data_IF_391707578939
#
_entry.id   IF_391707578939
#
_cell.length_a   1.000
_cell.length_b   1.000
_cell.length_c   1.000
_cell.angle_alpha   90.00
_cell.angle_beta   90.00
_cell.angle_gamma   90.00
#
_symmetry.space_group_name_H-M   'P 1'
#
loop_
_entity.id
_entity.type
_entity.pdbx_description
1 polymer ?
#
# COMPACT_ATOMS: atom_id res chain seq x y z
N UNK A 1 -65.40 31.72 -22.06
CA UNK A 1 -64.19 30.40 -21.65
C UNK A 1 -62.99 30.54 -22.46
N UNK A 2 -62.05 30.43 -21.46
CA UNK A 2 -60.57 29.79 -22.07
C UNK A 2 -59.57 30.96 -21.07
N UNK A 3 -59.21 30.27 -20.33
CA UNK A 3 -57.57 30.31 -19.30
C UNK A 3 -56.47 30.36 -20.88
N UNK A 4 -55.22 31.10 -20.79
CA UNK A 4 -54.58 30.64 -21.14
C UNK A 4 -53.49 29.44 -20.40
N UNK A 5 -52.36 28.96 -21.61
CA UNK A 5 -52.09 28.20 -21.11
C UNK A 5 -50.21 28.87 -21.38
N UNK A 6 -49.17 29.08 -21.01
CA UNK A 6 -48.13 29.32 -21.18
C UNK A 6 -47.14 27.79 -21.63
N UNK A 7 -46.65 27.49 -22.63
CA UNK A 7 -45.88 26.70 -23.16
C UNK A 7 -44.25 27.48 -22.43
N UNK A 8 -43.03 26.41 -22.00
CA UNK A 8 -41.79 26.62 -21.58
C UNK A 8 -41.36 26.31 -22.84
N UNK A 9 -40.12 27.45 -23.47
CA UNK A 9 -39.43 26.89 -23.91
C UNK A 9 -37.97 26.58 -23.23
N UNK A 10 -37.57 25.32 -23.61
CA UNK A 10 -36.20 24.80 -22.42
C UNK A 10 -34.89 25.96 -23.47
N UNK A 11 -34.40 26.76 -23.44
CA UNK A 11 -33.15 27.25 -23.73
C UNK A 11 -31.61 26.31 -23.64
N UNK A 12 -31.21 25.21 -24.28
CA UNK A 12 -30.43 24.87 -24.40
C UNK A 12 -29.16 25.07 -24.05
N UNK A 13 -28.02 25.93 -22.69
CA UNK A 13 -27.30 26.28 -22.72
C UNK A 13 -26.26 25.14 -23.13
N UNK A 14 -25.25 25.43 -23.71
CA UNK A 14 -23.96 24.69 -24.41
C UNK A 14 -23.34 24.90 -23.07
N UNK A 15 -23.40 23.79 -22.36
CA UNK A 15 -21.76 23.75 -21.19
C UNK A 15 -20.58 23.31 -21.66
N UNK A 16 -19.92 23.93 -22.57
CA UNK A 16 -18.61 23.28 -22.25
C UNK A 16 -17.88 23.46 -21.65
N UNK A 17 -18.17 21.65 -21.43
CA UNK A 17 -17.83 20.87 -19.93
C UNK A 17 -15.99 20.81 -20.24
N UNK A 18 -15.51 21.48 -19.41
CA UNK A 18 -13.69 21.97 -19.18
C UNK A 18 -14.03 20.15 -18.93
N UNK A 19 -13.37 19.46 -19.98
CA UNK A 19 -12.52 17.93 -18.96
C UNK A 19 -11.29 18.27 -18.53
N UNK A 20 -11.60 18.58 -16.94
CA UNK A 20 -10.35 18.73 -16.35
C UNK A 20 -9.97 16.99 -16.64
N UNK A 21 -8.68 17.48 -17.61
CA UNK A 21 -7.75 16.01 -17.43
C UNK A 21 -7.62 15.69 -16.14
N UNK A 22 -7.97 14.95 -15.37
CA UNK A 22 -7.68 14.25 -14.06
C UNK A 22 -6.35 13.45 -14.63
N UNK A 23 -4.96 13.55 -14.91
CA UNK A 23 -4.01 13.22 -14.77
C UNK A 23 -4.55 12.12 -14.20
N UNK A 24 -4.96 10.45 -14.55
CA UNK A 24 -4.89 9.85 -13.84
C UNK A 24 -3.11 9.21 -13.58
N UNK A 25 -2.69 8.95 -12.23
CA UNK A 25 -1.75 8.87 -11.88
C UNK A 25 -1.11 8.09 -12.45
N UNK A 26 0.92 7.86 -12.92
CA UNK A 26 0.95 6.98 -13.77
C UNK A 26 1.02 5.33 -12.98
N UNK A 27 -0.10 4.71 -13.24
CA UNK A 27 -0.23 3.12 -12.92
C UNK A 27 1.05 2.67 -11.87
N UNK A 28 1.44 2.47 -10.41
CA UNK A 28 2.20 2.02 -10.11
C UNK A 28 2.43 0.62 -10.83
N UNK A 29 4.19 0.19 -11.16
CA UNK A 29 3.78 -1.41 -11.73
C UNK A 29 4.38 -2.00 -10.16
N UNK A 30 3.57 -3.16 -9.85
CA UNK A 30 3.92 -3.46 -8.57
C UNK A 30 4.96 -4.68 -8.77
N UNK A 31 5.86 -4.68 -7.90
CA UNK A 31 5.90 -4.09 -6.52
C UNK A 31 6.23 -2.69 -6.58
N UNK A 32 5.18 -2.17 -5.52
CA UNK A 32 6.22 -0.61 -5.25
C UNK A 32 7.01 -0.54 -4.70
N UNK A 33 7.98 -0.10 -5.20
CA UNK A 33 9.54 -0.12 -4.53
C UNK A 33 10.56 0.70 -5.35
N UNK A 34 11.43 0.88 -4.52
CA UNK A 34 12.38 2.05 -4.66
C UNK A 34 12.52 3.20 -4.48
N UNK A 35 12.79 4.33 -4.56
CA UNK A 35 12.96 5.79 -3.96
C UNK A 35 11.56 6.51 -4.15
N UNK A 36 10.23 6.33 -3.04
CA UNK A 36 9.45 6.90 -3.19
C UNK A 36 9.03 8.46 -2.30
N UNK A 37 9.88 9.46 -3.17
CA UNK A 37 9.79 10.81 -2.75
C UNK A 37 8.44 11.35 -2.59
N UNK A 38 8.48 12.24 -1.23
CA UNK A 38 7.27 13.46 -0.91
C UNK A 38 7.57 14.39 -0.69
N UNK A 39 6.80 15.12 -1.33
CA UNK A 39 6.85 16.69 -0.77
C UNK A 39 5.83 17.49 0.34
N UNK A 40 7.01 17.16 1.54
CA UNK A 40 6.33 17.68 2.73
C UNK A 40 6.13 19.33 2.45
N UNK A 41 4.98 19.97 2.50
CA UNK A 41 4.79 21.32 2.50
C UNK A 41 4.20 21.58 3.56
N UNK A 42 5.10 22.61 4.22
CA UNK A 42 4.63 23.33 5.92
C UNK A 42 3.76 24.39 5.81
N UNK A 43 2.51 24.64 6.04
CA UNK A 43 1.77 25.68 5.73
C UNK A 43 1.17 26.06 6.89
N UNK A 44 0.79 27.59 7.03
CA UNK A 44 0.14 28.43 8.14
C UNK A 44 -1.03 29.26 7.84
N UNK A 45 -2.24 29.34 8.62
CA UNK A 45 -2.57 30.12 8.25
C UNK A 45 -3.19 31.40 8.46
N UNK A 46 -2.85 32.28 7.82
CA UNK A 46 -2.40 33.95 8.07
C UNK A 46 -2.90 34.57 9.29
N UNK A 47 -3.60 34.09 9.84
CA UNK A 47 -4.16 34.44 11.62
C UNK A 47 -3.67 33.36 12.56
N UNK A 48 -3.01 32.79 11.91
CA UNK A 48 -2.35 31.60 12.92
C UNK A 48 -0.63 31.89 12.40
N UNK A 49 0.07 32.82 13.54
CA UNK A 49 1.47 32.74 13.37
C UNK A 49 2.27 31.62 13.67
N UNK A 50 1.55 30.83 14.97
CA UNK A 50 2.77 29.84 15.58
C UNK A 50 3.02 29.05 14.34
N UNK A 51 3.96 28.70 14.85
CA UNK A 51 4.72 26.98 14.06
C UNK A 51 5.41 26.07 15.29
N UNK A 52 4.11 25.11 15.50
CA UNK A 52 4.32 24.26 16.45
C UNK A 52 5.68 23.04 17.17
N UNK A 53 5.51 22.93 15.69
CA UNK A 53 6.90 22.32 15.45
C UNK A 53 8.31 23.09 14.70
N UNK A 54 9.48 22.40 14.54
CA UNK A 54 10.72 23.04 13.72
C UNK A 54 10.39 21.80 12.28
N UNK A 55 10.42 22.82 11.45
CA UNK A 55 10.52 21.97 10.38
C UNK A 55 11.75 20.75 10.26
N UNK A 56 12.65 20.85 10.97
CA UNK A 56 13.69 19.41 11.20
C UNK A 56 12.44 18.53 11.63
N UNK A 57 11.93 18.61 12.90
CA UNK A 57 11.00 17.27 12.83
C UNK A 57 10.35 16.53 12.62
N UNK A 58 9.53 17.54 11.34
CA UNK A 58 9.05 16.64 9.92
C UNK A 58 10.28 15.92 9.05
N UNK A 59 11.33 16.89 8.72
CA UNK A 59 12.60 15.59 8.21
C UNK A 59 12.52 14.48 9.19
N UNK A 60 13.22 14.78 10.07
CA UNK A 60 13.02 13.31 11.07
C UNK A 60 11.79 12.48 10.85
N UNK A 61 10.77 13.10 11.23
CA UNK A 61 9.23 12.15 11.13
C UNK A 61 9.35 11.29 9.53
N UNK A 62 8.89 12.06 8.65
CA UNK A 62 8.47 11.90 7.84
C UNK A 62 9.13 11.62 6.30
N UNK A 63 10.60 11.80 6.43
CA UNK A 63 11.46 11.53 5.33
C UNK A 63 12.59 10.60 5.79
N UNK A 64 13.49 10.28 4.49
CA UNK A 64 14.42 9.31 4.94
C UNK A 64 15.91 10.27 5.97
N UNK A 65 15.91 11.50 6.40
CA UNK A 65 16.77 11.86 6.82
C UNK A 65 16.39 11.19 8.66
N UNK A 66 15.20 11.18 8.99
CA UNK A 66 15.12 10.26 10.00
C UNK A 66 15.23 9.15 10.20
N UNK A 67 16.05 8.42 9.28
CA UNK A 67 16.08 6.99 9.14
C UNK A 67 17.14 6.45 10.46
N UNK A 68 16.57 5.05 11.18
CA UNK A 68 16.93 4.99 12.93
C UNK A 68 16.40 5.82 13.62
N UNK A 69 15.62 6.40 14.00
CA UNK A 69 14.84 7.52 14.67
C UNK A 69 13.20 7.23 15.32
N UNK A 70 12.76 6.03 14.88
CA UNK A 70 11.80 5.52 14.88
C UNK A 70 10.56 6.06 13.97
N UNK A 71 10.89 7.21 12.73
CA UNK A 71 9.60 7.46 11.98
C UNK A 71 9.62 6.96 10.86
N UNK A 72 8.72 7.78 9.96
CA UNK A 72 7.62 7.07 8.65
C UNK A 72 9.24 6.28 7.99
N UNK A 73 10.10 6.88 8.07
CA UNK A 73 11.50 5.82 7.48
C UNK A 73 11.09 4.19 7.68
N UNK A 74 11.66 4.59 8.91
CA UNK A 74 11.68 3.29 9.57
C UNK A 74 10.54 2.11 9.35
N UNK A 75 9.70 2.89 9.26
CA UNK A 75 8.32 2.05 9.40
C UNK A 75 8.15 1.47 7.92
N UNK A 76 8.25 2.36 6.85
CA UNK A 76 8.11 1.70 5.61
C UNK A 76 9.43 0.96 5.24
N UNK A 77 10.95 1.17 5.33
CA UNK A 77 11.83 0.27 5.52
C UNK A 77 11.32 -1.11 5.92
N UNK A 78 10.82 -1.30 6.99
CA UNK A 78 10.16 -2.71 7.69
C UNK A 78 9.23 -3.23 7.33
N UNK A 79 8.11 -2.54 6.94
CA UNK A 79 6.59 -3.29 6.17
C UNK A 79 7.11 -3.62 4.86
N UNK A 80 7.90 -3.05 3.77
CA UNK A 80 8.60 -2.94 2.79
C UNK A 80 9.88 -4.09 2.22
N UNK A 81 10.87 -4.44 3.86
CA UNK A 81 11.71 -4.98 3.99
C UNK A 81 13.00 -3.97 2.88
N UNK A 82 12.75 -2.54 2.93
CA UNK A 82 14.17 -1.67 2.31
C UNK A 82 13.49 -1.74 0.73
N UNK A 83 12.39 -2.52 0.34
CA UNK A 83 11.92 -2.39 -0.81
C UNK A 83 11.45 -0.89 -1.33
N UNK A 84 10.88 0.15 -0.37
CA UNK A 84 10.96 1.44 -0.41
C UNK A 84 11.49 2.11 0.47
N UNK A 85 12.13 3.31 0.00
CA UNK A 85 12.59 3.90 0.83
C UNK A 85 12.46 5.51 0.48
N UNK A 86 12.36 6.48 1.69
CA UNK A 86 11.72 7.95 1.76
C UNK A 86 13.02 8.97 0.80
N UNK A 87 13.69 8.17 0.44
CA UNK A 87 14.94 8.90 -0.47
C UNK A 87 14.29 10.10 -1.53
N UNK A 88 14.62 11.15 -1.72
CA UNK A 88 14.35 12.12 -2.22
C UNK A 88 13.24 13.04 -1.72
N UNK A 89 12.67 12.54 -1.12
CA UNK A 89 11.44 13.29 -0.27
C UNK A 89 12.33 14.55 0.60
N UNK A 90 11.46 15.65 0.45
CA UNK A 90 12.15 16.96 1.12
C UNK A 90 10.92 17.91 1.82
N UNK A 91 11.03 18.54 2.74
CA UNK A 91 10.62 18.98 3.57
C UNK A 91 11.00 20.60 3.32
N UNK A 92 9.32 21.45 3.22
CA UNK A 92 9.84 22.90 2.55
C UNK A 92 8.58 23.62 3.24
N UNK A 93 8.75 25.08 3.69
CA UNK A 93 7.75 26.12 4.58
C UNK A 93 8.07 25.99 6.09
N UNK A 94 7.83 26.87 6.74
CA UNK A 94 6.17 27.64 6.73
C UNK A 94 5.84 28.64 5.72
N UNK A 95 4.69 28.15 4.76
CA UNK A 95 3.98 29.03 3.85
C UNK A 95 3.08 29.62 4.52
N UNK A 96 3.24 31.24 5.03
CA UNK A 96 1.85 31.73 4.99
C UNK A 96 0.77 31.68 3.94
N UNK A 97 -0.39 30.62 3.92
CA UNK A 97 -1.23 30.85 3.07
C UNK A 97 -2.00 31.79 3.65
N UNK A 98 -2.90 32.67 2.36
CA UNK A 98 -3.84 34.01 2.57
C UNK A 98 -4.85 33.64 3.12
N UNK A 99 -5.28 32.08 3.51
CA UNK A 99 -6.21 31.97 4.01
C UNK A 99 -6.38 32.05 5.69
N UNK A 100 -7.88 32.57 6.50
CA UNK A 100 -7.92 32.17 7.54
C UNK A 100 -7.78 30.78 7.93
N UNK A 101 -7.65 30.57 9.02
CA UNK A 101 -8.43 28.66 9.95
C UNK A 101 -9.91 28.75 9.39
N UNK A 102 -10.62 29.97 9.86
CA UNK A 102 -12.10 30.03 9.54
C UNK A 102 -12.51 29.61 8.05
N UNK A 103 -11.80 30.32 7.06
CA UNK A 103 -12.09 30.20 5.59
C UNK A 103 -11.49 29.44 5.12
N UNK A 104 -10.63 28.17 5.97
CA UNK A 104 -10.21 26.95 5.41
C UNK A 104 -11.61 25.75 6.00
N UNK A 105 -11.91 25.65 7.24
CA UNK A 105 -13.01 25.00 7.71
C UNK A 105 -13.76 24.42 7.24
N UNK A 106 -14.42 24.95 5.61
CA UNK A 106 -15.51 24.56 5.19
C UNK A 106 -15.05 23.40 3.94
N UNK A 107 -13.85 23.72 3.87
CA UNK A 107 -13.02 23.53 2.60
C UNK A 107 -12.98 21.69 2.52
N UNK A 108 -12.98 20.89 1.60
CA UNK A 108 -12.61 19.54 1.37
C UNK A 108 -11.49 18.92 1.50
N UNK A 109 -11.37 18.36 2.29
CA UNK A 109 -9.52 17.95 2.14
C UNK A 109 -8.30 18.38 1.35
N UNK A 110 -9.08 17.72 -0.23
CA UNK A 110 -8.26 18.29 -1.63
C UNK A 110 -7.91 19.63 -1.68
N UNK A 111 -8.82 20.39 -1.69
CA UNK A 111 -8.86 21.66 -1.70
C UNK A 111 -7.88 22.10 -0.27
N UNK A 112 -8.16 22.27 0.86
CA UNK A 112 -6.95 22.60 1.81
C UNK A 112 -5.53 22.44 1.06
N UNK A 113 -5.04 20.88 0.99
CA UNK A 113 -3.83 20.36 0.32
C UNK A 113 -3.50 21.52 -0.96
N UNK A 114 -4.62 21.23 -1.48
CA UNK A 114 -3.93 21.98 -3.13
C UNK A 114 -4.05 23.98 -2.52
N UNK A 115 -4.47 24.15 -1.48
CA UNK A 115 -4.02 25.62 -0.94
C UNK A 115 -2.63 25.71 -0.73
N UNK A 116 -2.58 24.64 0.08
CA UNK A 116 -0.67 24.96 1.06
C UNK A 116 0.23 24.09 -0.51
N UNK A 117 -0.17 23.73 -1.55
CA UNK A 117 0.64 23.39 -2.70
C UNK A 117 0.64 24.82 -3.25
N UNK A 118 0.01 25.40 -3.82
CA UNK A 118 -0.28 26.56 -4.69
C UNK A 118 0.68 27.63 -3.69
N UNK A 119 0.69 27.77 -2.34
CA UNK A 119 1.27 28.56 -1.21
C UNK A 119 2.58 28.65 -1.63
N UNK A 120 3.03 26.87 -1.50
CA UNK A 120 4.65 26.83 -1.68
C UNK A 120 5.13 27.02 -3.10
N UNK A 121 3.98 26.89 -3.94
CA UNK A 121 4.64 27.35 -5.39
C UNK A 121 4.87 28.82 -5.61
N UNK A 122 3.88 29.62 -5.18
CA UNK A 122 4.04 31.19 -5.33
C UNK A 122 5.00 31.75 -4.18
N UNK A 123 5.73 30.73 -3.50
CA UNK A 123 7.01 31.03 -2.65
C UNK A 123 8.18 30.18 -3.30
N UNK A 124 8.22 30.00 -4.44
CA UNK A 124 9.06 29.30 -4.98
C UNK A 124 9.44 27.91 -5.25
N UNK A 125 8.56 26.59 -4.58
CA UNK A 125 8.78 25.90 -4.37
C UNK A 125 7.87 24.95 -5.23
N UNK A 126 8.45 24.37 -6.44
CA UNK A 126 7.48 23.69 -6.80
C UNK A 126 7.73 21.90 -6.57
N UNK A 127 6.38 21.39 -6.75
CA UNK A 127 6.69 19.97 -6.21
C UNK A 127 7.15 19.21 -7.57
N UNK A 128 8.46 18.57 -7.68
CA UNK A 128 8.60 17.90 -8.25
C UNK A 128 7.97 16.28 -9.03
N UNK A 129 8.47 16.26 -10.13
CA UNK A 129 7.47 15.05 -10.97
C UNK A 129 7.62 13.89 -10.10
N UNK A 130 6.63 13.11 -10.12
CA UNK A 130 6.69 12.01 -9.19
C UNK A 130 6.97 12.04 -7.70
N UNK A 131 6.94 13.15 -7.53
CA UNK A 131 6.69 13.60 -5.82
C UNK A 131 4.91 13.51 -5.33
N UNK A 132 4.80 12.16 -4.19
CA UNK A 132 3.76 12.75 -3.69
C UNK A 132 3.60 13.85 -2.85
N UNK A 133 2.57 14.43 -1.83
CA UNK A 133 2.52 15.39 -1.20
C UNK A 133 1.93 14.78 0.30
N UNK A 134 2.61 15.62 0.95
CA UNK A 134 1.95 15.92 2.55
C UNK A 134 1.57 17.26 2.51
N UNK A 135 0.63 17.88 2.83
CA UNK A 135 0.16 19.06 3.78
C UNK A 135 0.31 18.82 5.17
N UNK A 136 1.05 20.01 5.58
CA UNK A 136 1.30 19.88 7.07
C UNK A 136 0.64 21.36 7.58
N UNK A 137 -0.46 21.39 8.47
CA UNK A 137 -1.32 22.78 8.90
C UNK A 137 -0.91 23.36 10.41
N UNK A 138 -0.76 24.32 10.75
CA UNK A 138 -0.39 25.02 11.96
C UNK A 138 -1.53 25.05 12.75
N UNK A 139 -2.75 24.41 12.69
CA UNK A 139 -3.85 24.23 13.37
C UNK A 139 -4.78 23.45 13.52
N UNK A 140 -5.72 23.19 14.46
CA UNK A 140 -6.36 21.92 14.25
C UNK A 140 -8.10 22.13 13.02
N UNK A 141 -7.73 21.58 11.90
CA UNK A 141 -8.97 21.36 11.08
C UNK A 141 -9.29 20.63 10.13
N UNK A 142 -8.72 19.45 10.09
CA UNK A 142 -8.96 18.32 9.64
C UNK A 142 -7.45 17.17 9.36
N UNK A 143 -7.77 16.03 8.81
CA UNK A 143 -6.49 15.17 8.91
C UNK A 143 -6.88 14.07 7.95
N UNK A 144 -6.29 13.29 7.10
CA UNK A 144 -6.65 12.43 6.31
C UNK A 144 -5.63 12.16 5.04
N UNK A 145 -6.21 10.96 3.67
CA UNK A 145 -5.29 11.11 2.50
C UNK A 145 -6.91 11.52 1.58
N UNK A 146 -6.17 12.12 0.79
CA UNK A 146 -7.14 12.76 -0.42
C UNK A 146 -6.45 11.79 -1.67
N UNK A 147 -6.79 10.79 -1.94
CA UNK A 147 -5.94 10.36 -3.36
C UNK A 147 -4.65 10.02 -2.87
N UNK A 148 -3.50 10.52 -3.46
CA UNK A 148 -2.42 10.24 -3.20
C UNK A 148 -1.97 11.05 -2.70
N UNK A 149 -2.53 12.41 -1.77
CA UNK A 149 -2.01 13.54 -0.74
C UNK A 149 -2.27 13.00 0.60
N UNK A 150 -1.89 13.61 1.41
CA UNK A 150 -1.98 13.58 3.12
C UNK A 150 -1.88 14.64 3.80
N UNK A 151 -3.21 15.16 4.40
CA UNK A 151 -3.07 16.34 5.31
C UNK A 151 -2.60 15.84 6.80
N UNK A 152 -2.22 16.38 7.40
CA UNK A 152 -1.72 16.38 8.77
C UNK A 152 -1.82 17.68 9.40
N UNK A 153 -2.73 17.79 10.38
CA UNK A 153 -2.59 18.97 11.61
C UNK A 153 -2.45 18.37 12.63
N UNK A 154 -2.04 19.03 13.57
CA UNK A 154 -1.43 18.82 15.26
C UNK A 154 -1.58 17.69 15.80
N UNK A 155 -3.12 17.43 15.41
CA UNK A 155 -3.53 15.72 15.89
C UNK A 155 -3.08 14.75 15.05
N UNK A 156 -2.70 14.34 14.42
CA UNK A 156 -1.81 13.73 13.14
C UNK A 156 -0.86 13.94 13.56
N UNK A 157 0.37 14.54 13.46
CA UNK A 157 1.37 14.41 14.17
C UNK A 157 2.16 13.24 14.70
N UNK A 158 1.56 12.06 14.28
CA UNK A 158 2.30 10.81 14.95
C UNK A 158 2.00 9.83 13.88
N UNK A 159 3.00 8.58 14.31
CA UNK A 159 3.36 7.70 13.38
C UNK A 159 1.93 6.51 12.85
N UNK A 160 1.02 6.53 13.28
CA UNK A 160 0.02 5.41 13.16
C UNK A 160 -0.43 6.27 12.33
N UNK A 161 -0.98 7.64 12.63
CA UNK A 161 -1.48 8.53 11.77
C UNK A 161 -1.08 8.71 10.93
N UNK A 162 0.01 9.28 10.07
CA UNK A 162 0.98 9.67 9.14
C UNK A 162 1.01 8.36 8.63
N UNK A 163 1.65 6.71 8.94
CA UNK A 163 1.65 5.55 8.29
C UNK A 163 0.14 5.45 7.75
N UNK A 164 -0.63 5.02 8.01
CA UNK A 164 -2.20 5.10 7.76
C UNK A 164 -2.33 5.72 6.07
N UNK A 165 -2.24 7.10 6.21
CA UNK A 165 -2.53 7.97 5.77
C UNK A 165 -1.80 7.99 4.01
N UNK A 166 -0.27 7.63 4.50
CA UNK A 166 0.75 7.69 3.71
C UNK A 166 0.54 6.16 2.53
N UNK A 167 0.04 5.37 3.49
CA UNK A 167 -0.21 4.01 2.49
C UNK A 167 -1.23 4.31 1.40
N UNK A 168 -2.38 4.84 1.87
CA UNK A 168 -2.88 5.23 0.23
C UNK A 168 -2.77 5.71 -0.26
N UNK A 169 -1.66 6.42 -0.32
CA UNK A 169 -0.56 7.30 -1.28
C UNK A 169 -0.05 5.81 -2.06
N UNK A 170 0.04 4.73 -1.86
CA UNK A 170 0.52 3.55 -2.19
C UNK A 170 -0.83 2.53 -3.11
N UNK A 171 -2.03 3.17 -2.81
CA UNK A 171 -3.22 2.26 -3.40
C UNK A 171 -3.35 1.66 -2.89
N UNK A 172 -3.62 1.72 -1.30
CA UNK A 172 -3.76 0.63 -0.09
C UNK A 172 -5.51 1.53 0.08
N UNK A 173 -6.39 0.56 0.61
CA UNK A 173 -7.34 1.02 0.86
C UNK A 173 -7.71 0.45 2.99
N UNK A 174 -8.92 0.67 2.76
CA UNK A 174 -9.13 0.21 4.45
C UNK A 174 -9.32 -1.50 4.95
N UNK A 175 -9.04 -1.79 5.89
CA UNK A 175 -9.38 -3.06 6.44
C UNK A 175 -10.35 -3.29 7.42
N UNK A 176 -11.02 -4.08 7.08
CA UNK A 176 -12.02 -4.53 7.93
C UNK A 176 -12.32 -5.91 8.76
N UNK A 177 -13.71 -5.80 9.61
CA UNK A 177 -13.74 -7.05 10.33
C UNK A 177 -15.45 -7.68 9.51
N UNK A 178 -15.57 -8.58 9.56
CA UNK A 178 -16.58 -9.62 8.96
C UNK A 178 -17.57 -9.24 10.18
N UNK A 179 -17.88 -8.13 11.24
CA UNK A 179 -19.09 -8.43 11.95
C UNK A 179 -20.10 -7.22 11.27
N UNK A 180 -21.20 -7.79 10.57
CA UNK A 180 -21.96 -7.04 10.52
C UNK A 180 -23.06 -5.97 11.23
N UNK A 181 -22.41 -5.77 12.59
CA UNK A 181 -23.36 -5.10 13.27
C UNK A 181 -22.30 -4.33 13.85
N UNK A 182 -20.80 -4.28 13.54
CA UNK A 182 -19.87 -3.10 14.08
C UNK A 182 -20.05 -2.13 12.89
N UNK A 183 -19.95 -0.85 13.31
CA UNK A 183 -19.82 0.40 12.28
C UNK A 183 -19.05 1.67 13.52
N UNK A 184 -17.76 1.78 12.99
CA UNK A 184 -16.47 2.38 14.32
C UNK A 184 -17.61 4.16 14.21
N UNK A 185 -18.14 4.78 12.94
CA UNK A 185 -18.17 6.06 13.40
C UNK A 185 -19.43 6.06 12.15
N UNK A 186 -20.66 6.52 12.33
CA UNK A 186 -21.79 6.81 11.26
C UNK A 186 -21.49 7.20 9.81
N UNK A 187 -20.21 7.71 10.10
CA UNK A 187 -19.93 7.88 8.30
C UNK A 187 -18.97 6.35 7.67
N UNK A 188 -18.70 5.74 8.45
CA UNK A 188 -18.13 4.51 7.90
C UNK A 188 -18.94 3.71 7.75
N UNK A 189 -17.99 2.45 6.65
CA UNK A 189 -19.11 1.42 6.36
C UNK A 189 -18.74 0.34 7.59
N UNK A 190 -19.60 -0.52 7.12
CA UNK A 190 -20.13 -1.92 8.44
C UNK A 190 -18.73 -2.45 8.36
N UNK A 191 -18.16 -2.72 9.73
CA UNK A 191 -16.95 -3.89 8.84
C UNK A 191 -15.83 -2.85 9.70
N UNK A 192 -15.39 -1.14 8.89
CA UNK A 192 -14.40 -0.70 8.73
C UNK A 192 -13.87 -0.27 9.75
N UNK A 193 -12.24 -0.59 9.96
CA UNK A 193 -11.59 0.35 10.92
C UNK A 193 -11.75 -0.85 12.45
N UNK A 194 -12.44 -1.99 12.07
CA UNK A 194 -12.30 -2.67 12.31
C UNK A 194 -11.59 -4.04 13.00
N UNK A 195 -10.24 -3.74 12.88
CA UNK A 195 -9.08 -4.83 12.27
C UNK A 195 -7.56 -3.95 13.42
N UNK A 196 -7.66 -4.36 14.78
CA UNK A 196 -6.78 -3.66 15.21
C UNK A 196 -5.37 -4.23 15.37
N UNK A 197 -5.16 -5.36 14.64
CA UNK A 197 -4.01 -5.52 14.06
C UNK A 197 -3.39 -5.31 13.25
N UNK A 198 -4.37 -4.55 12.34
CA UNK A 198 -3.67 -3.85 10.49
C UNK A 198 -3.84 -2.37 10.88
N UNK A 199 -2.65 -1.50 10.48
CA UNK A 199 -2.36 0.03 10.14
C UNK A 199 -3.88 0.69 9.18
N UNK A 200 -4.33 0.03 8.49
CA UNK A 200 -4.90 0.25 7.38
C UNK A 200 -6.92 0.17 8.28
N UNK A 201 -6.76 -0.44 9.42
CA UNK A 201 -7.95 0.15 10.27
C UNK A 201 -7.72 1.02 11.04
N UNK A 202 -6.97 2.10 10.69
CA UNK A 202 -6.80 3.64 11.00
C UNK A 202 -6.17 3.63 12.28
N UNK A 203 -7.14 4.62 13.25
CA UNK A 203 -6.39 4.95 14.87
C UNK A 203 -7.23 3.95 15.80
N UNK A 204 -7.85 2.91 15.17
CA UNK A 204 -8.57 1.74 15.83
C UNK A 204 -7.89 0.27 15.80
N UNK A 205 -6.48 0.72 16.20
CA UNK A 205 -5.41 -0.24 16.53
C UNK A 205 -4.56 -0.47 17.53
N UNK A 206 -4.39 -1.57 17.93
CA UNK A 206 -3.34 -1.89 18.72
C UNK A 206 -1.51 -0.94 18.53
N UNK A 207 -1.78 -0.15 19.66
CA UNK A 207 -0.44 0.51 19.68
C UNK A 207 0.54 0.46 20.92
N UNK A 208 1.57 1.58 20.84
CA UNK A 208 2.32 1.64 21.59
C UNK A 208 3.26 3.18 21.55
N UNK A 209 3.41 3.59 22.98
CA UNK A 209 4.27 5.05 22.43
C UNK A 209 5.62 5.15 21.55
N UNK A 210 5.49 5.53 20.71
CA UNK A 210 6.77 5.35 20.59
C UNK A 210 8.12 6.73 21.31
N UNK A 211 9.22 7.11 21.12
CA UNK A 211 9.96 7.56 21.71
C UNK A 211 10.12 9.12 21.37
N UNK A 212 9.83 8.92 20.04
CA UNK A 212 9.85 10.33 19.19
C UNK A 212 8.43 11.26 18.75
N UNK A 213 8.00 10.53 18.50
CA UNK A 213 6.50 10.64 17.16
C UNK A 213 5.62 10.13 17.63
N UNK A 214 5.05 10.18 19.18
CA UNK A 214 3.44 10.06 19.53
C UNK A 214 3.22 8.68 19.45
N UNK A 215 2.24 8.28 19.03
CA UNK A 215 1.66 6.90 18.81
C UNK A 215 2.12 6.43 17.53
N UNK A 216 2.26 4.92 18.12
CA UNK A 216 2.98 3.94 17.16
C UNK A 216 1.86 3.56 15.67
N UNK A 217 2.30 3.23 14.65
CA UNK A 217 1.62 2.25 13.90
C UNK A 217 1.73 0.42 14.45
N UNK A 218 0.78 -0.35 13.84
CA UNK A 218 1.24 -1.61 13.80
C UNK A 218 1.56 -2.07 12.50
N UNK A 219 1.69 -3.52 12.54
CA UNK A 219 2.16 -3.83 11.15
C UNK A 219 0.98 -4.09 10.12
N UNK A 220 1.53 -3.97 9.05
CA UNK A 220 0.69 -4.00 7.57
C UNK A 220 0.05 -5.79 7.64
N UNK A 221 -1.00 -5.89 7.25
CA UNK A 221 -1.85 -7.22 7.14
C UNK A 221 -0.93 -8.01 5.42
N UNK A 222 -0.90 -8.96 5.90
CA UNK A 222 0.00 -10.29 4.75
C UNK A 222 -0.47 -9.74 3.11
N UNK A 223 -2.08 -9.67 3.28
CA UNK A 223 -2.84 -8.87 2.15
C UNK A 223 -2.74 -7.94 1.26
N UNK A 224 -2.10 -6.71 2.29
CA UNK A 224 -1.83 -5.77 2.06
C UNK A 224 -0.05 -5.58 1.39
N UNK A 225 0.62 -6.47 1.86
CA UNK A 225 2.36 -6.00 1.69
C UNK A 225 2.25 -7.18 0.12
N UNK A 226 0.97 -7.92 0.16
CA UNK A 226 1.43 -9.06 -1.01
C UNK A 226 0.96 -8.12 -1.74
N UNK A 227 -0.52 -7.34 -1.68
CA UNK A 227 -1.30 -6.01 -2.88
C UNK A 227 0.38 -5.39 -3.47
N UNK A 228 1.28 -4.74 -2.27
CA UNK A 228 2.30 -3.95 -2.46
C UNK A 228 3.62 -4.75 -3.48
N UNK A 229 3.77 -6.08 -3.21
CA UNK A 229 4.62 -6.55 -3.65
C UNK A 229 6.05 -6.97 -2.46
N UNK A 230 5.46 -6.52 -1.27
CA UNK A 230 6.26 -5.97 -0.21
C UNK A 230 6.56 -8.04 0.46
N UNK A 231 5.73 -8.91 -0.16
CA UNK A 231 6.15 -10.02 0.86
C UNK A 231 6.67 -10.81 -0.94
N UNK A 232 7.73 -11.52 -1.36
CA UNK A 232 8.03 -12.45 -2.07
C UNK A 232 7.09 -13.87 -2.32
N UNK A 233 7.33 -13.93 -3.70
CA UNK A 233 6.30 -15.38 -3.79
C UNK A 233 6.93 -16.21 -3.57
N UNK A 234 7.77 -16.80 -3.14
CA UNK A 234 8.50 -17.94 -2.71
C UNK A 234 7.55 -17.64 -0.41
N UNK A 235 7.36 -16.38 -0.40
CA UNK A 235 6.86 -16.45 1.11
C UNK A 235 5.24 -16.30 1.15
N UNK A 236 4.54 -16.40 0.10
CA UNK A 236 3.03 -16.36 -0.67
C UNK A 236 3.02 -18.16 -0.81
N UNK A 237 1.82 -19.34 -0.44
CA UNK A 237 1.29 -20.60 -0.67
C UNK A 237 -0.43 -20.07 -1.01
N UNK A 238 -0.41 -20.84 -1.67
CA UNK A 238 -1.84 -21.21 -2.35
C UNK A 238 -2.29 -22.43 -2.26
N UNK A 239 -3.06 -22.54 -1.42
CA UNK A 239 -3.72 -24.55 -1.18
C UNK A 239 -4.51 -24.72 -2.71
N UNK A 240 -4.13 -25.95 -2.74
CA UNK A 240 -4.77 -26.33 -3.98
C UNK A 240 -4.32 -25.80 -5.38
N UNK A 241 -3.30 -25.14 -5.22
CA UNK A 241 -2.74 -24.80 -6.80
C UNK A 241 -2.03 -25.81 -7.33
N UNK A 242 -1.23 -27.26 -6.38
CA UNK A 242 -0.57 -28.25 -6.73
C UNK A 242 -1.46 -29.52 -6.62
N UNK A 243 -3.27 -29.54 -6.68
CA UNK A 243 -3.89 -30.23 -6.40
C UNK A 243 -3.72 -30.49 -5.26
N UNK A 244 -3.00 -30.44 -4.18
CA UNK A 244 -3.06 -31.00 -2.91
C UNK A 244 -4.42 -30.25 -1.84
N UNK A 245 -5.18 -31.20 -1.59
CA UNK A 245 -6.43 -30.37 -0.60
C UNK A 245 -6.08 -30.52 0.37
N UNK A 246 -5.22 -30.81 1.22
CA UNK A 246 -4.93 -30.97 2.30
C UNK A 246 -3.54 -30.64 2.60
N UNK A 247 -3.19 -29.78 3.85
CA UNK A 247 -1.84 -29.47 4.19
C UNK A 247 -1.95 -28.80 6.05
N UNK A 248 -0.57 -29.39 6.05
CA UNK A 248 -0.39 -28.90 7.39
C UNK A 248 1.28 -27.80 7.03
N UNK A 249 0.82 -26.89 7.16
CA UNK A 249 1.86 -25.75 6.87
C UNK A 249 2.39 -24.82 7.97
N UNK A 250 3.86 -24.51 8.06
CA UNK A 250 4.27 -23.86 9.15
C UNK A 250 4.16 -22.19 8.21
N UNK A 251 3.75 -21.48 8.97
CA UNK A 251 3.77 -19.85 8.63
C UNK A 251 5.08 -19.21 9.62
N UNK A 252 5.78 -18.59 9.16
CA UNK A 252 6.55 -17.62 9.79
C UNK A 252 6.03 -16.34 10.10
N UNK A 253 6.56 -15.66 10.98
CA UNK A 253 5.35 -13.76 11.72
C UNK A 253 6.11 -13.12 10.36
N UNK A 254 5.18 -12.30 10.39
CA UNK A 254 5.57 -10.83 9.24
C UNK A 254 6.70 -9.85 9.79
N UNK A 255 6.56 -10.10 10.81
CA UNK A 255 7.55 -9.56 11.85
C UNK A 255 8.86 -10.00 11.30
N UNK A 256 9.17 -11.06 11.06
CA UNK A 256 10.43 -11.87 11.06
C UNK A 256 10.73 -12.40 10.11
N UNK A 257 11.04 -11.30 8.93
CA UNK A 257 11.43 -11.78 7.53
C UNK A 257 12.38 -12.69 7.14
N UNK A 258 13.96 -12.78 8.13
CA UNK A 258 15.08 -13.32 7.81
C UNK A 258 14.58 -14.97 8.14
N UNK A 259 13.53 -15.57 8.89
CA UNK A 259 12.83 -16.85 9.57
C UNK A 259 12.30 -17.08 7.55
N UNK A 260 12.88 -18.44 7.69
CA UNK A 260 12.64 -19.02 6.18
C UNK A 260 10.78 -19.76 5.97
N UNK A 261 10.27 -19.85 5.15
CA UNK A 261 8.87 -20.39 5.24
C UNK A 261 7.72 -19.49 4.60
N UNK A 262 6.74 -20.33 4.53
CA UNK A 262 5.51 -19.31 4.65
C UNK A 262 5.50 -18.08 5.40
N UNK A 263 4.72 -17.05 4.54
CA UNK A 263 4.55 -15.85 5.96
C UNK A 263 3.17 -15.38 5.43
N UNK A 264 2.27 -15.55 4.18
CA UNK A 264 1.03 -15.61 3.82
C UNK A 264 0.30 -16.33 3.07
N UNK A 265 -0.39 -17.28 3.64
CA UNK A 265 -1.19 -18.60 3.45
C UNK A 265 -2.62 -18.02 2.65
N UNK A 266 -2.60 -18.03 1.08
CA UNK A 266 -4.20 -17.94 0.45
C UNK A 266 -5.07 -19.23 0.14
N UNK A 267 -6.33 -18.96 0.49
CA UNK A 267 -7.25 -20.08 0.46
C UNK A 267 -8.12 -19.99 -0.75
N UNK A 268 -7.78 -20.44 -1.84
CA UNK A 268 -9.24 -20.27 -2.80
C UNK A 268 -9.85 -20.89 -2.61
N UNK A 269 -11.23 -20.26 -2.74
CA UNK A 269 -12.68 -21.03 -2.02
C UNK A 269 -13.24 -21.26 -3.36
N UNK A 270 -13.68 -19.80 -3.46
CA UNK A 270 -14.84 -19.61 -4.88
C UNK A 270 -13.82 -19.71 -6.24
N UNK A 271 -14.23 -20.57 -6.75
CA UNK A 271 -13.76 -21.32 -7.79
C UNK A 271 -13.88 -19.69 -9.24
N UNK A 272 -14.99 -19.40 -8.85
CA UNK A 272 -15.50 -18.31 -10.09
C UNK A 272 -14.97 -17.01 -9.90
N UNK A 273 -14.64 -16.33 -8.79
CA UNK A 273 -13.88 -15.03 -8.30
C UNK A 273 -12.39 -15.17 -7.12
N UNK A 274 -11.12 -15.08 -8.16
CA UNK A 274 -10.37 -14.91 -7.72
C UNK A 274 -9.68 -13.73 -6.85
N UNK A 275 -10.93 -12.93 -6.47
CA UNK A 275 -10.71 -11.98 -5.60
C UNK A 275 -11.75 -12.01 -4.30
N UNK A 276 -12.13 -13.33 -4.21
CA UNK A 276 -12.67 -14.03 -3.18
C UNK A 276 -11.84 -15.18 -2.22
N UNK A 277 -11.28 -14.98 -1.50
CA UNK A 277 -10.13 -16.04 -0.82
C UNK A 277 -9.94 -15.68 0.96
N UNK A 278 -9.89 -17.22 1.10
CA UNK A 278 -9.57 -16.69 2.26
C UNK A 278 -7.61 -16.33 2.68
N UNK A 279 -7.37 -15.93 3.76
CA UNK A 279 -5.97 -15.52 3.87
C UNK A 279 -5.15 -15.87 5.18
N UNK A 280 -4.34 -16.62 6.00
CA UNK A 280 -3.84 -17.02 7.19
C UNK A 280 -2.48 -16.47 7.03
N UNK A 281 -2.35 -15.51 8.13
CA UNK A 281 -1.13 -15.20 8.40
C UNK A 281 -0.41 -15.17 9.90
N UNK A 282 0.54 -15.18 10.21
CA UNK A 282 1.21 -15.03 11.63
C UNK A 282 1.63 -13.59 11.88
N UNK A 283 0.98 -13.22 13.07
CA UNK A 283 1.83 -12.05 13.83
C UNK A 283 2.61 -11.72 15.02
N UNK A 284 3.54 -11.81 15.28
CA UNK A 284 4.21 -11.46 16.42
C UNK A 284 4.57 -10.40 17.08
N UNK A 285 4.23 -10.08 18.26
CA UNK A 285 4.43 -9.41 19.20
C UNK A 285 5.56 -8.97 19.56
N UNK A 286 6.59 -8.10 18.53
CA UNK A 286 7.31 -7.43 18.01
C UNK A 286 7.35 -6.08 17.25
N UNK A 287 8.76 -5.18 17.48
CA UNK A 287 8.95 -4.32 15.85
C UNK A 287 7.40 -3.35 16.25
N UNK A 288 7.08 -3.30 15.03
CA UNK A 288 5.55 -2.28 14.57
C UNK A 288 4.45 -2.77 15.55
N UNK A 289 4.62 -4.39 15.68
CA UNK A 289 3.92 -5.00 16.30
C UNK A 289 3.26 -5.11 17.49
N UNK A 290 4.72 -4.21 18.26
CA UNK A 290 4.57 -4.52 19.87
C UNK A 290 3.51 -4.23 20.84
N UNK A 291 2.66 -3.86 20.05
CA UNK A 291 1.44 -2.88 20.91
C UNK A 291 0.16 -4.13 20.99
N UNK A 292 0.53 -4.90 20.22
CA UNK A 292 -0.49 -6.58 20.11
C UNK A 292 -0.57 -7.46 21.53
N UNK A 293 -1.70 -7.66 21.69
CA UNK A 293 -1.99 -8.34 23.17
C UNK A 293 -0.87 -9.65 23.18
N UNK A 294 -0.49 -10.36 22.35
CA UNK A 294 -0.33 -11.89 22.00
C UNK A 294 0.41 -12.25 20.74
N UNK A 295 1.42 -12.78 20.66
CA UNK A 295 1.73 -13.58 18.95
C UNK A 295 0.25 -14.27 18.64
N UNK A 296 -0.33 -14.09 17.54
CA UNK A 296 -1.67 -14.59 17.05
C UNK A 296 -1.51 -15.12 15.80
N UNK A 297 -1.85 -16.05 15.17
CA UNK A 297 -2.93 -16.34 13.53
C UNK A 297 -4.16 -15.69 13.42
N UNK A 298 -3.78 -15.02 12.37
CA UNK A 298 -5.10 -14.19 11.94
C UNK A 298 -5.37 -14.73 10.70
N UNK A 299 -7.06 -14.86 10.57
CA UNK A 299 -7.67 -15.49 9.69
C UNK A 299 -8.51 -13.97 9.13
N UNK A 300 -8.40 -13.57 7.42
CA UNK A 300 -9.14 -12.92 6.95
C UNK A 300 -9.87 -13.53 5.64
N UNK A 301 -11.01 -13.03 5.35
CA UNK A 301 -11.50 -12.91 3.99
C UNK A 301 -11.17 -11.75 3.15
N UNK A 302 -10.67 -11.98 1.87
CA UNK A 302 -10.58 -10.95 0.73
C UNK A 302 -11.54 -11.39 0.54
N UNK A 303 -12.60 -9.63 0.30
CA UNK A 303 -13.53 -9.40 -0.71
C UNK A 303 -13.36 -8.42 -1.71
N UNK A 304 -13.07 -8.89 -2.73
CA UNK A 304 -12.35 -7.86 -4.28
C UNK A 304 -11.52 -6.34 -4.03
N UNK A 305 -10.40 -7.12 -3.18
CA UNK A 305 -9.33 -6.55 -2.60
C UNK A 305 -9.56 -5.83 -1.52
N UNK A 306 -10.72 -6.36 -0.52
CA UNK A 306 -10.72 -5.95 0.81
C UNK A 306 -10.58 -6.56 2.26
N UNK A 307 -9.76 -6.70 2.83
CA UNK A 307 -9.37 -7.70 3.84
C UNK A 307 -10.46 -7.66 4.90
N UNK A 308 -10.86 -8.80 5.38
CA UNK A 308 -11.73 -8.54 6.22
C UNK A 308 -11.27 -9.23 7.40
N UNK A 309 -10.98 -8.87 8.79
CA UNK A 309 -10.65 -9.70 9.98
C UNK A 309 -12.02 -10.60 10.14
N UNK A 310 -11.75 -12.23 10.04
CA UNK A 310 -12.49 -13.22 10.67
C UNK A 310 -12.79 -13.19 12.01
N UNK A 311 -13.32 -12.50 12.82
CA UNK A 311 -13.39 -11.99 14.58
C UNK A 311 -14.50 -12.75 15.28
N UNK A 312 -13.98 -13.42 16.34
CA UNK A 312 -14.96 -13.36 17.33
C UNK A 312 -16.09 -12.66 17.43
N UNK A 313 -17.29 -12.84 17.88
CA UNK A 313 -18.60 -12.13 18.04
C UNK A 313 -17.92 -11.49 19.52
N UNK A 314 -18.26 -10.01 20.27
CA UNK A 314 -18.55 -10.12 21.10
C UNK A 314 -16.96 -10.30 21.53
N UNK A 315 -16.98 -9.52 23.08
CA UNK A 315 -15.34 -9.27 23.30
C UNK A 315 -14.38 -8.68 23.01
N UNK A 316 -13.12 -8.83 23.28
CA UNK A 316 -11.81 -8.51 22.52
C UNK A 316 -11.43 -8.82 20.93
N UNK A 317 -12.77 -8.79 20.58
CA UNK A 317 -12.40 -8.70 18.65
C UNK A 317 -11.51 -8.95 18.21
N UNK A 318 -11.04 -10.83 19.02
CA UNK A 318 -10.15 -11.85 18.46
C UNK A 318 -9.71 -12.34 17.16
N UNK A 319 -8.67 -12.47 16.53
CA UNK A 319 -9.12 -13.44 15.51
C UNK A 319 -9.38 -14.88 15.45
N UNK A 320 -10.83 -15.36 15.32
CA UNK A 320 -10.98 -16.84 15.22
C UNK A 320 -10.42 -17.71 15.61
N UNK A 321 -9.83 -18.83 15.99
CA UNK A 321 -8.62 -19.60 15.85
C UNK A 321 -9.66 -21.16 15.07
N UNK A 322 -10.29 -21.26 14.23
CA UNK A 322 -10.60 -22.11 13.56
C UNK A 322 -11.70 -21.55 12.20
N UNK A 323 -11.68 -22.08 11.45
CA UNK A 323 -12.91 -21.88 9.90
C UNK A 323 -13.36 -23.40 9.96
N UNK A 324 -14.46 -23.32 9.82
CA UNK A 324 -15.48 -24.08 8.61
C UNK A 324 -16.23 -24.25 7.77
N UNK A 325 -16.16 -23.25 6.35
CA UNK A 325 -16.63 -22.37 5.78
C UNK A 325 -16.53 -22.60 4.15
N UNK A 326 -17.05 -22.15 3.84
CA UNK A 326 -17.34 -22.14 1.99
C UNK A 326 -16.54 -23.49 1.63
N UNK A 327 -16.32 -24.80 2.43
CA UNK A 327 -15.68 -25.72 1.93
C UNK A 327 -14.03 -25.96 2.54
N UNK A 328 -13.71 -24.91 3.04
CA UNK A 328 -12.69 -24.20 3.69
C UNK A 328 -12.64 -24.71 4.83
N UNK A 329 -11.54 -25.79 5.62
CA UNK A 329 -11.35 -26.18 7.20
C UNK A 329 -9.97 -25.42 7.31
N UNK A 330 -9.64 -24.77 8.26
CA UNK A 330 -8.42 -23.94 9.12
C UNK A 330 -8.81 -24.30 10.73
N UNK A 331 -7.76 -25.41 11.25
CA UNK A 331 -7.32 -25.25 12.43
C UNK A 331 -5.72 -24.47 12.79
N UNK A 332 -5.73 -23.65 13.80
CA UNK A 332 -4.63 -23.71 13.96
C UNK A 332 -3.89 -24.63 15.30
N UNK A 333 -2.66 -25.05 14.76
CA UNK A 333 -2.25 -26.57 15.34
C UNK A 333 -1.45 -25.73 17.21
N UNK A 334 -0.64 -24.79 16.75
CA UNK A 334 -0.32 -23.89 17.86
C UNK A 334 0.92 -22.77 17.29
N UNK A 335 1.63 -22.06 18.32
CA UNK A 335 2.89 -20.96 17.93
C UNK A 335 3.66 -21.37 18.58
N UNK A 336 4.95 -21.07 17.97
CA UNK A 336 6.05 -21.60 18.36
C UNK A 336 7.53 -20.99 18.14
N UNK A 337 8.12 -19.89 18.87
CA UNK A 337 9.31 -18.76 18.38
C UNK A 337 8.57 -17.71 17.27
N UNK A 338 9.34 -17.74 16.53
CA UNK A 338 8.70 -16.87 15.29
C UNK A 338 8.07 -18.03 14.30
N UNK A 339 7.20 -18.79 14.49
CA UNK A 339 6.62 -19.88 13.62
C UNK A 339 4.94 -20.21 14.19
N UNK A 340 3.75 -20.55 13.43
CA UNK A 340 2.89 -20.93 13.77
C UNK A 340 2.65 -21.86 12.89
N UNK A 341 1.68 -23.39 13.25
CA UNK A 341 1.53 -24.21 12.24
C UNK A 341 0.05 -24.31 11.85
N UNK A 342 -0.79 -24.24 11.32
CA UNK A 342 -1.68 -24.57 10.48
C UNK A 342 -2.28 -25.76 9.57
N UNK A 343 -3.85 -26.49 9.95
CA UNK A 343 -3.99 -28.05 9.16
C UNK A 343 -4.56 -27.10 8.85
N UNK A 344 -4.76 -27.21 7.18
CA UNK A 344 -6.20 -26.64 6.16
C UNK A 344 -6.73 -27.29 5.13
N UNK A 345 -7.85 -27.80 4.67
CA UNK A 345 -8.00 -28.38 3.84
C UNK A 345 -8.87 -26.95 2.98
N UNK A 346 -9.08 -27.42 1.24
CA UNK A 346 -10.19 -27.06 0.76
C UNK A 346 -10.93 -27.90 -0.64
N UNK A 347 -12.21 -27.86 -0.33
CA UNK A 347 -12.74 -28.62 -1.37
C UNK A 347 -12.16 -27.75 -3.06
N UNK A 348 -11.59 -26.55 -3.16
CA UNK A 348 -11.39 -26.10 -4.41
C UNK A 348 -10.36 -26.24 -4.77
N UNK A 349 -9.54 -26.79 -5.83
CA UNK A 349 -8.38 -27.35 -6.37
C UNK A 349 -8.82 -26.52 -7.72
N UNK A 350 -7.39 -25.52 -8.25
CA UNK A 350 -7.39 -24.50 -9.27
C UNK A 350 -5.69 -24.75 -9.55
N UNK A 351 -5.41 -24.65 -10.63
CA UNK A 351 -4.02 -23.84 -11.44
C UNK A 351 -3.74 -22.58 -11.50
N UNK A 352 -5.19 -21.92 -11.21
CA UNK A 352 -4.79 -20.62 -11.57
C UNK A 352 -3.89 -19.20 -10.48
N UNK A 353 -3.56 -18.65 -10.97
CA UNK A 353 -3.17 -17.13 -10.62
C UNK A 353 -4.32 -16.43 -9.45
N UNK A 354 -4.09 -16.57 -7.96
CA UNK A 354 -4.61 -15.95 -7.23
C UNK A 354 -4.56 -14.72 -6.24
N UNK A 355 -5.08 -13.87 -6.19
CA UNK A 355 -4.79 -12.91 -5.06
C UNK A 355 -4.31 -11.32 -6.44
N UNK A 356 -4.11 -10.82 -5.29
CA UNK A 356 -4.44 -9.09 -5.56
C UNK A 356 -3.48 -8.91 -7.45
N UNK A 357 -2.19 -9.56 -7.42
CA UNK A 357 -1.71 -8.98 -8.46
C UNK A 357 -2.30 -9.62 -9.73
N UNK A 358 -3.41 -10.79 -9.75
CA UNK A 358 -3.31 -11.48 -10.77
C UNK A 358 -3.57 -10.92 -12.21
N UNK A 359 -3.20 -11.96 -12.94
CA UNK A 359 -2.97 -10.99 -14.52
C UNK A 359 -4.07 -11.51 -15.00
N UNK A 360 -4.62 -10.26 -15.84
CA UNK A 360 -5.90 -11.12 -17.15
C UNK A 360 -5.70 -12.43 -18.16
N UNK A 361 -6.66 -13.18 -18.11
CA UNK A 361 -6.34 -13.82 -19.24
C UNK A 361 -5.14 -14.06 -20.34
N UNK A 362 -4.52 -14.46 -20.75
CA UNK A 362 -3.81 -14.33 -21.73
C UNK A 362 -2.14 -13.72 -21.51
N UNK A 363 -2.01 -12.80 -20.28
CA UNK A 363 -1.03 -12.23 -19.63
C UNK A 363 -0.25 -13.38 -18.22
N UNK A 364 0.63 -12.93 -17.77
CA UNK A 364 1.83 -13.65 -16.69
C UNK A 364 2.43 -12.96 -16.53
N UNK A 365 2.83 -13.05 -14.88
CA UNK A 365 3.88 -12.01 -13.98
C UNK A 365 5.04 -12.34 -14.84
N UNK A 366 6.04 -11.55 -15.37
CA UNK A 366 6.98 -10.99 -15.57
C UNK A 366 8.13 -11.67 -15.37
N UNK A 367 8.40 -12.03 -14.22
CA UNK A 367 9.24 -12.71 -13.14
C UNK A 367 10.82 -12.29 -13.52
N UNK A 368 10.73 -10.91 -13.87
CA UNK A 368 12.23 -10.20 -13.85
C UNK A 368 12.78 -10.55 -12.11
N UNK A 369 12.41 -10.69 -11.16
CA UNK A 369 12.59 -11.17 -9.95
C UNK A 369 11.33 -12.14 -9.01
N UNK A 370 12.14 -12.33 -8.00
CA UNK A 370 10.35 -13.20 -7.02
C UNK A 370 9.50 -12.18 -7.22
N UNK A 371 9.52 -10.89 -7.18
CA UNK A 371 8.85 -10.03 -6.60
C UNK A 371 7.97 -9.29 -7.75
N UNK A 372 8.26 -9.06 -9.33
CA UNK A 372 8.01 -8.39 -9.65
C UNK A 372 6.65 -9.35 -10.68
N UNK A 373 5.72 -8.24 -9.91
CA UNK A 373 4.08 -9.17 -10.67
C UNK A 373 3.84 -8.27 -11.46
N UNK A 374 4.31 -7.50 -12.52
CA UNK A 374 4.22 -6.57 -13.87
C UNK A 374 3.68 -7.37 -14.54
N UNK A 375 2.43 -7.88 -15.31
CA UNK A 375 1.65 -8.36 -15.94
C UNK A 375 2.24 -8.39 -18.01
N UNK A 376 3.10 -9.51 -18.48
CA UNK A 376 3.60 -9.29 -19.51
C UNK A 376 2.97 -10.64 -20.66
N UNK A 377 3.23 -10.64 -21.77
CA UNK A 377 3.03 -11.81 -22.56
C UNK A 377 3.89 -13.19 -22.17
N UNK A 378 3.67 -14.23 -22.64
CA UNK A 378 4.29 -15.25 -22.81
C UNK A 378 5.96 -15.15 -23.13
N UNK A 379 5.89 -14.64 -24.06
CA UNK A 379 6.85 -14.05 -25.22
C UNK A 379 7.94 -12.95 -24.27
N UNK A 380 7.87 -12.22 -23.53
CA UNK A 380 8.69 -11.07 -22.96
C UNK A 380 8.86 -11.95 -21.82
N UNK A 381 7.95 -13.26 -20.69
CA UNK A 381 8.60 -13.62 -19.76
C UNK A 381 9.70 -14.43 -20.09
N UNK A 382 9.26 -15.21 -21.15
CA UNK A 382 10.73 -16.11 -21.87
C UNK A 382 12.27 -15.63 -21.91
N UNK A 383 11.74 -13.64 -22.86
CA UNK A 383 12.20 -13.49 -22.80
C UNK A 383 13.70 -12.56 -21.21
N UNK A 384 12.49 -12.20 -20.36
CA UNK A 384 12.72 -12.07 -18.89
C UNK A 384 14.16 -13.09 -18.65
N UNK A 385 13.27 -14.56 -18.33
CA UNK A 385 14.31 -15.66 -18.35
C UNK A 385 15.52 -15.98 -19.03
N UNK A 386 15.55 -15.59 -19.79
CA UNK A 386 16.87 -15.72 -20.82
C UNK A 386 18.05 -14.44 -20.25
N UNK A 387 17.38 -13.50 -20.24
CA UNK A 387 18.29 -12.03 -19.88
C UNK A 387 18.62 -12.56 -18.21
N UNK A 388 17.61 -12.89 -17.42
CA UNK A 388 18.16 -13.31 -16.05
C UNK A 388 19.31 -14.32 -16.29
N UNK A 389 19.08 -15.44 -17.14
CA UNK A 389 20.08 -16.64 -17.17
C UNK A 389 21.82 -15.92 -17.48
N UNK A 390 21.55 -14.55 -18.61
CA UNK A 390 22.41 -14.49 -18.96
C UNK A 390 23.29 -13.67 -18.10
N UNK A 391 22.66 -13.21 -17.17
CA UNK A 391 23.26 -11.85 -16.64
C UNK A 391 24.67 -11.59 -16.62
N UNK A 392 25.12 -12.75 -15.65
CA UNK A 392 26.43 -13.26 -15.74
C UNK A 392 27.58 -12.61 -16.57
N UNK A 393 27.14 -13.13 -17.56
CA UNK A 393 28.15 -12.99 -18.91
C UNK A 393 27.93 -11.90 -19.72
N UNK A 394 27.25 -10.95 -19.33
CA UNK A 394 26.84 -9.31 -19.82
C UNK A 394 27.11 -8.13 -19.16
N UNK A 395 27.93 -8.55 -17.96
CA UNK A 395 28.31 -7.69 -17.25
C UNK A 395 29.42 -7.36 -16.94
N UNK A 396 30.39 -6.64 -16.22
CA UNK A 396 31.66 -6.70 -15.67
C UNK A 396 31.97 -6.00 -14.50
N UNK A 397 33.19 -5.89 -13.71
CA UNK A 397 33.47 -4.69 -12.78
C UNK A 397 34.21 -3.56 -13.06
N UNK A 398 33.17 -2.80 -13.82
CA UNK A 398 33.89 -1.70 -14.85
C UNK A 398 33.58 -0.01 -13.73
N UNK A 399 33.81 1.08 -14.96
CA UNK A 399 33.27 2.55 -13.94
C UNK A 399 32.12 2.50 -13.51
N UNK A 400 31.06 1.64 -13.87
CA UNK A 400 29.88 1.95 -12.68
C UNK A 400 29.60 1.44 -11.56
N UNK A 401 30.57 0.18 -11.02
CA UNK A 401 30.49 -0.75 -10.05
C UNK A 401 30.34 -2.16 -10.84
N UNK A 402 30.58 -2.88 -9.71
CA UNK A 402 29.92 -4.46 -9.86
C UNK A 402 28.95 -4.33 -10.77
N UNK A 403 28.83 -5.15 -11.85
CA UNK A 403 27.59 -5.30 -13.12
C UNK A 403 27.66 -3.95 -13.96
N UNK A 404 28.49 -3.32 -14.09
CA UNK A 404 28.72 -2.49 -15.32
C UNK A 404 28.63 -3.63 -16.55
N UNK A 405 27.28 -2.94 -17.23
CA UNK A 405 27.07 -3.77 -18.84
C UNK A 405 28.17 -3.77 -19.76
N UNK A 406 28.37 -4.64 -20.48
CA UNK A 406 29.64 -4.97 -21.75
C UNK A 406 29.04 -3.87 -22.60
N UNK A 407 29.91 -3.38 -23.42
CA UNK A 407 29.14 -2.56 -24.31
C UNK A 407 28.25 -3.16 -25.19
N UNK A 408 27.33 -2.46 -25.86
CA UNK A 408 25.90 -2.85 -26.11
C UNK A 408 24.87 -3.01 -25.48
N UNK A 409 25.06 -3.23 -24.41
CA UNK A 409 24.14 -3.62 -23.33
C UNK A 409 23.67 -2.50 -22.72
N UNK A 410 22.35 -2.22 -21.75
CA UNK A 410 22.59 -1.89 -20.47
C UNK A 410 21.62 -2.19 -19.81
N UNK A 411 21.54 -1.85 -18.29
CA UNK A 411 20.59 -1.90 -17.12
C UNK A 411 19.26 -2.24 -17.54
N UNK A 412 18.32 -3.16 -17.25
CA UNK A 412 17.15 -3.42 -18.10
C UNK A 412 16.28 -2.74 -16.97
N UNK A 413 16.53 -2.08 -15.88
CA UNK A 413 15.57 -1.05 -15.16
C UNK A 413 14.56 -1.13 -14.82
N UNK A 414 14.03 -2.57 -14.79
CA UNK A 414 12.77 -2.62 -14.65
C UNK A 414 12.40 -2.21 -13.45
N UNK A 415 13.30 -2.27 -12.90
CA UNK A 415 12.85 -1.06 -11.25
C UNK A 415 14.25 -0.51 -10.95
N UNK A 416 14.48 0.35 -9.80
CA UNK A 416 15.64 0.88 -9.48
C UNK A 416 16.24 -0.01 -8.55
N UNK A 417 17.56 -0.46 -9.22
CA UNK A 417 18.23 -1.18 -8.58
C UNK A 417 18.08 -2.67 -9.68
N UNK A 418 17.79 -2.50 -10.63
CA UNK A 418 17.17 -3.54 -11.72
C UNK A 418 18.69 -3.65 -12.16
N UNK A 419 20.28 -4.48 -12.09
CA UNK A 419 21.08 -4.58 -12.94
C UNK A 419 21.38 -5.44 -14.04
N UNK A 420 20.13 -6.43 -14.48
CA UNK A 420 20.14 -7.17 -15.62
C UNK A 420 21.11 -6.58 -16.69
N UNK A 421 21.82 -6.82 -17.50
CA UNK A 421 22.50 -5.98 -18.52
C UNK A 421 21.22 -7.04 -19.90
N UNK A 422 20.69 -6.23 -20.31
CA UNK A 422 19.59 -6.39 -21.62
C UNK A 422 19.93 -5.49 -22.61
N UNK A 423 19.56 -5.71 -24.00
CA UNK A 423 19.48 -4.36 -25.44
C UNK A 423 18.89 -2.80 -24.68
N UNK A 424 19.18 -2.12 -25.58
CA UNK A 424 18.21 -1.09 -25.04
C UNK A 424 16.54 -1.07 -25.33
N UNK A 425 16.45 -1.86 -26.44
CA UNK A 425 15.21 -2.51 -26.97
C UNK A 425 14.17 -2.81 -25.42
N UNK A 426 15.38 -4.19 -25.02
CA UNK A 426 14.34 -4.70 -24.23
C UNK A 426 14.22 -3.66 -23.03
N UNK A 427 15.37 -2.60 -22.49
CA UNK A 427 15.07 -1.89 -21.24
C UNK A 427 13.77 -1.16 -21.89
N UNK A 428 13.95 -0.26 -23.06
CA UNK A 428 12.57 0.09 -23.68
C UNK A 428 10.97 -0.60 -23.02
N UNK A 429 11.34 -1.99 -23.37
CA UNK A 429 10.03 -3.18 -23.21
C UNK A 429 9.64 -2.68 -22.22
N UNK A 430 10.41 -2.99 -20.97
CA UNK A 430 10.36 -3.18 -19.55
C UNK A 430 9.98 -2.02 -18.94
N UNK A 431 10.66 -0.42 -19.38
CA UNK A 431 8.97 0.71 -19.26
C UNK A 431 7.99 0.58 -19.51
N UNK A 432 7.83 0.19 -21.01
CA UNK A 432 6.25 0.08 -21.38
C UNK A 432 5.83 -0.83 -20.85
N UNK A 433 6.27 -1.79 -20.12
CA UNK A 433 5.62 -2.86 -19.57
C UNK A 433 5.32 -2.43 -17.99
N UNK A 434 5.85 -2.08 -17.56
CA UNK A 434 5.72 -1.02 -15.83
C UNK A 434 4.98 -0.01 -16.35
N UNK A 435 4.50 1.12 -17.50
CA UNK A 435 3.61 2.02 -17.89
C UNK A 435 2.10 1.02 -17.92
N UNK A 436 1.97 0.00 -18.57
CA UNK A 436 1.00 -0.81 -18.71
C UNK A 436 0.79 -1.72 -17.37
N UNK A 437 1.47 -1.96 -16.16
CA UNK A 437 0.72 -2.57 -15.59
C UNK A 437 -0.72 -2.89 -15.10
N UNK A 438 -0.71 -2.12 -14.59
CA UNK A 438 -2.16 -2.05 -14.09
C UNK A 438 -3.40 -2.36 -15.19
N UNK A 439 -3.49 -2.12 -16.46
CA UNK A 439 -4.57 -2.24 -17.06
C UNK A 439 -4.41 -3.80 -17.37
N UNK A 440 -3.13 -4.66 -17.14
CA UNK A 440 -2.94 -6.00 -17.31
C UNK A 440 -3.32 -6.84 -16.17
N UNK A 441 -3.64 -6.45 -14.92
CA UNK A 441 -4.00 -6.65 -13.93
C UNK A 441 -5.33 -7.45 -14.15
N UNK A 442 -6.15 -8.25 -13.51
CA UNK A 442 -7.45 -8.86 -13.99
C UNK A 442 -8.31 -7.68 -12.84
N UNK A 443 -8.33 -7.44 -11.61
CA UNK A 443 -8.77 -6.27 -11.05
C UNK A 443 -8.03 -5.26 -10.08
N UNK A 444 -7.49 -4.00 -10.61
CA UNK A 444 -6.31 -3.34 -10.24
C UNK A 444 -6.49 -2.65 -8.89
#
# INVERSE_FOLDING_TARGET
>A
MRQRRTWAAMALALLVGGIGLVLANPAQAVPVRGQTGWSVLLCKFKDKAQEPQNPQFFRDFLTQDGAGQGGLADYFADQSRGRVTLHGSTVRGWYTMPFTLEQQRPKNRWDKIQDCVNTAASNGYTVPAGHRIIAILNDWVDSGAAGDRVLLDPGAWNVGFAAHEMLHGYGLGHSFSDDPTYRNVEWAQIGEYDNPWDIQSAMNIHTFQTARFGTSAVGLNGYFRDKLGWLSRDRVFTLGADGVRTRTITLSALETPGTAGTQLLRIPFDANDPYRYYTVEFRKKTGWSAGIPADIVMLNEVRNGTPYLLRTRGGDRHPVQSLDANGVSVRINGVSGNTATVTVSTNTVQGNTYGPNACKSGWVWRDADQQDYVCVSHAVRQQNATDNNLANTRWYNGPYGPHTCVQGFVWRDAWPGDDVCVTPANRQQARNDNAAAHSRIERP
#
